data_IF_933842884934
#
_entry.id   IF_933842884934
#
_cell.length_a   1.000
_cell.length_b   1.000
_cell.length_c   1.000
_cell.angle_alpha   90.00
_cell.angle_beta   90.00
_cell.angle_gamma   90.00
#
_symmetry.space_group_name_H-M   'P 1'
#
loop_
_entity.id
_entity.type
_entity.pdbx_description
1 polymer ?
#
# COMPACT_ATOMS: atom_id res chain seq x y z
N UNK A 1 3.49 17.98 -9.21
CA UNK A 1 4.54 17.82 -8.80
C UNK A 1 5.23 16.18 -8.97
N UNK A 2 6.58 16.13 -9.14
CA UNK A 2 6.81 14.90 -9.86
C UNK A 2 6.72 13.97 -8.75
N UNK A 3 6.35 12.71 -9.97
CA UNK A 3 5.94 11.16 -9.32
C UNK A 3 7.82 10.72 -9.15
N UNK A 4 8.53 11.11 -10.07
CA UNK A 4 10.07 10.77 -10.16
C UNK A 4 10.60 11.00 -8.90
N UNK A 5 9.99 11.91 -7.93
CA UNK A 5 10.94 11.85 -7.06
C UNK A 5 10.20 10.90 -5.81
N UNK A 6 9.08 10.85 -5.75
CA UNK A 6 8.65 9.91 -4.96
C UNK A 6 9.35 8.04 -5.52
N UNK A 7 9.63 8.03 -6.34
CA UNK A 7 10.06 6.82 -6.70
C UNK A 7 11.67 6.95 -6.17
N UNK A 8 12.55 8.04 -6.20
CA UNK A 8 13.72 8.42 -5.98
C UNK A 8 13.86 8.04 -4.44
N UNK A 9 12.65 8.67 -3.35
CA UNK A 9 12.56 8.75 -2.18
C UNK A 9 12.54 7.15 -1.56
N UNK A 10 11.55 6.40 -2.28
CA UNK A 10 11.45 4.94 -2.55
C UNK A 10 12.63 4.02 -2.66
N UNK A 11 13.03 4.64 -3.22
CA UNK A 11 14.78 3.51 -3.59
C UNK A 11 15.57 4.00 -2.60
N UNK A 12 15.77 4.81 -1.93
CA UNK A 12 16.47 5.46 -1.06
C UNK A 12 15.97 4.92 0.36
N UNK A 13 14.86 4.77 0.41
CA UNK A 13 14.12 3.74 1.82
C UNK A 13 14.33 2.18 1.55
N UNK A 14 14.28 1.89 -0.11
CA UNK A 14 14.72 0.59 -0.09
C UNK A 14 13.42 0.21 -0.14
N UNK A 15 12.00 0.33 -0.68
CA UNK A 15 11.00 0.31 -0.92
C UNK A 15 11.07 0.18 -2.73
N UNK A 16 10.36 -1.05 -3.30
CA UNK A 16 10.01 -0.90 -4.72
C UNK A 16 8.56 -0.15 -5.33
N UNK A 17 9.46 0.77 -6.13
CA UNK A 17 8.59 1.49 -6.64
C UNK A 17 8.27 1.58 -8.24
N UNK A 18 7.21 1.51 -8.82
CA UNK A 18 6.74 1.51 -10.30
C UNK A 18 5.84 1.89 -10.62
N UNK A 19 5.49 2.62 -12.10
CA UNK A 19 4.35 3.12 -12.60
C UNK A 19 3.65 2.06 -13.31
N UNK A 20 2.19 1.76 -13.34
CA UNK A 20 1.39 1.23 -13.94
C UNK A 20 0.30 2.04 -14.58
N UNK A 21 -0.47 1.56 -15.64
CA UNK A 21 -1.05 2.27 -16.25
C UNK A 21 -2.18 1.12 -17.18
N UNK A 22 -2.98 1.31 -16.56
CA UNK A 22 -5.02 0.51 -16.34
C UNK A 22 -4.66 -0.59 -15.59
N UNK A 23 -5.59 -1.29 -15.39
CA UNK A 23 -6.29 -2.64 -14.31
C UNK A 23 -5.31 -3.58 -15.26
N UNK A 24 -5.25 -3.87 -16.53
CA UNK A 24 -4.60 -5.21 -16.51
C UNK A 24 -2.88 -5.37 -16.34
N UNK A 25 -2.30 -4.19 -16.45
CA UNK A 25 -0.83 -3.55 -16.12
C UNK A 25 -0.61 -3.87 -14.47
N UNK A 26 -1.59 -3.71 -13.96
CA UNK A 26 -1.91 -3.59 -12.38
C UNK A 26 -2.37 -4.79 -11.63
N UNK A 27 -2.92 -5.18 -12.43
CA UNK A 27 -3.21 -7.24 -12.04
C UNK A 27 -1.56 -7.87 -12.65
N UNK A 28 -1.24 -7.34 -13.53
CA UNK A 28 -0.01 -8.18 -13.68
C UNK A 28 1.26 -7.89 -13.03
N UNK A 29 1.27 -6.75 -12.46
CA UNK A 29 2.32 -6.57 -11.46
C UNK A 29 1.88 -6.67 -9.73
N UNK A 30 0.67 -7.02 -9.47
CA UNK A 30 0.37 -7.82 -8.33
C UNK A 30 0.57 -9.19 -8.07
N UNK A 31 0.42 -9.98 -10.02
CA UNK A 31 0.31 -11.21 -9.74
C UNK A 31 2.24 -11.42 -9.46
N UNK A 32 2.99 -10.93 -10.18
CA UNK A 32 4.31 -10.55 -10.24
C UNK A 32 5.18 -10.57 -9.03
N UNK A 33 4.52 -9.55 -8.01
CA UNK A 33 5.31 -8.68 -7.09
C UNK A 33 5.03 -9.28 -5.90
N UNK A 34 3.17 -10.09 -5.71
CA UNK A 34 2.92 -10.53 -4.39
C UNK A 34 3.17 -11.53 -3.82
N UNK A 35 3.67 -11.48 -2.52
CA UNK A 35 3.27 -13.17 -1.64
C UNK A 35 2.10 -13.49 -1.50
N UNK A 36 1.51 -14.91 -2.17
CA UNK A 36 0.31 -15.20 -1.73
C UNK A 36 0.27 -15.69 -0.25
N UNK A 37 -0.98 -15.13 0.74
CA UNK A 37 -2.19 -14.84 0.22
C UNK A 37 -2.16 -13.46 0.19
N UNK A 38 -3.09 -12.95 -0.90
CA UNK A 38 -2.96 -11.50 -1.37
C UNK A 38 -4.73 -11.43 -0.37
N UNK A 39 -4.04 -10.26 0.45
CA UNK A 39 -5.49 -9.65 1.03
C UNK A 39 -5.55 -8.25 0.56
N UNK A 40 -6.90 -8.10 -0.01
CA UNK A 40 -7.54 -6.67 -0.90
C UNK A 40 -8.43 -5.97 -0.12
N UNK A 41 -7.83 -4.75 0.27
CA UNK A 41 -8.98 -3.60 0.75
C UNK A 41 -9.90 -3.71 -0.04
N UNK A 42 -11.27 -3.02 0.54
CA UNK A 42 -12.56 -3.14 -0.03
C UNK A 42 -12.28 -1.60 -0.72
N UNK A 43 -11.76 -1.57 -2.18
CA UNK A 43 -11.87 -0.58 -2.78
C UNK A 43 -12.08 -0.43 -4.36
N UNK A 44 -12.90 0.04 -5.39
CA UNK A 44 -13.27 -0.44 -6.57
C UNK A 44 -12.31 -0.04 -7.90
N UNK A 45 -11.57 0.21 -7.45
CA UNK A 45 -9.63 -0.44 -8.15
C UNK A 45 -9.85 -1.63 -8.10
N UNK A 46 -9.93 -2.65 -6.76
CA UNK A 46 -9.27 -3.62 -6.31
C UNK A 46 -10.86 -4.81 -6.94
N UNK A 47 -12.04 -4.18 -6.47
CA UNK A 47 -12.94 -5.04 -7.19
C UNK A 47 -12.90 -4.90 -8.92
N UNK A 48 -12.47 -3.94 -9.55
CA UNK A 48 -12.18 -4.16 -11.19
C UNK A 48 -10.97 -4.94 -11.60
N UNK A 49 -9.99 -4.95 -10.41
CA UNK A 49 -8.75 -5.86 -10.86
C UNK A 49 -8.91 -7.62 -10.39
N UNK A 50 -9.79 -7.66 -9.59
CA UNK A 50 -10.01 -8.85 -8.84
C UNK A 50 -10.45 -9.78 -9.89
N UNK A 51 -10.97 -9.83 -11.02
CA UNK A 51 -11.21 -10.53 -12.07
C UNK A 51 -10.45 -10.96 -12.95
N UNK A 52 -9.07 -9.96 -13.53
CA UNK A 52 -8.18 -10.16 -13.67
C UNK A 52 -6.62 -10.88 -13.23
N UNK A 53 -6.90 -10.81 -11.85
CA UNK A 53 -5.89 -11.71 -10.90
C UNK A 53 -6.54 -13.20 -11.45
N UNK A 54 -7.61 -12.98 -11.14
CA UNK A 54 -8.46 -14.65 -11.35
C UNK A 54 -8.03 -15.10 -12.32
N UNK A 55 -8.17 -14.65 -13.60
CA UNK A 55 -7.86 -14.53 -15.37
C UNK A 55 -6.28 -15.10 -15.16
N UNK A 56 -5.17 -14.72 -14.76
CA UNK A 56 -3.98 -14.61 -14.47
C UNK A 56 -3.09 -15.98 -13.73
N UNK A 57 -4.57 -16.66 -13.15
CA UNK A 57 -4.02 -17.74 -12.35
C UNK A 57 -3.55 -17.45 -10.60
N UNK A 58 -4.03 -16.48 -10.66
CA UNK A 58 -4.00 -15.82 -8.88
C UNK A 58 -5.49 -16.09 -8.41
N UNK A 59 -5.68 -17.38 -7.32
CA UNK A 59 -6.48 -18.13 -7.11
C UNK A 59 -6.52 -17.81 -5.32
N UNK A 60 -5.60 -17.28 -5.02
CA UNK A 60 -4.93 -17.06 -3.46
C UNK A 60 -4.99 -15.53 -3.03
N UNK A 61 -6.81 -14.96 -3.36
CA UNK A 61 -6.76 -13.64 -2.34
C UNK A 61 -8.47 -13.84 -2.22
N UNK A 62 -8.47 -12.67 -1.29
CA UNK A 62 -9.38 -12.31 -0.40
C UNK A 62 -9.95 -10.75 -0.14
N UNK A 63 -10.93 -10.28 -0.02
CA UNK A 63 -11.35 -9.14 0.22
C UNK A 63 -11.33 -9.12 1.86
N UNK A 64 -10.81 -7.94 2.12
CA UNK A 64 -11.39 -7.84 4.01
C UNK A 64 -12.34 -7.56 4.43
N UNK A 65 -13.23 -7.52 3.66
CA UNK A 65 -15.10 -7.82 4.34
C UNK A 65 -15.32 -8.99 4.18
N UNK A 66 -14.75 -9.82 3.62
CA UNK A 66 -15.27 -11.09 3.53
C UNK A 66 -14.31 -11.86 4.68
N UNK A 67 -13.78 -11.47 5.41
CA UNK A 67 -12.68 -11.92 6.25
C UNK A 67 -13.17 -12.17 7.63
N UNK A 68 -13.75 -12.66 8.61
CA UNK A 68 -14.12 -13.46 9.33
C UNK A 68 -13.48 -12.10 10.29
N UNK A 69 -13.91 -11.25 11.35
CA UNK A 69 -13.37 -10.52 12.64
C UNK A 69 -12.88 -10.58 13.48
N UNK A 70 -12.75 -11.94 13.75
CA UNK A 70 -11.87 -13.28 14.51
C UNK A 70 -10.62 -13.65 13.92
N UNK A 71 -10.74 -14.10 12.84
CA UNK A 71 -9.66 -14.12 11.84
C UNK A 71 -8.71 -13.18 11.04
N UNK A 72 -9.38 -11.74 10.89
CA UNK A 72 -8.69 -10.86 11.03
C UNK A 72 -7.82 -10.57 11.83
N UNK A 73 -7.14 -11.21 12.83
CA UNK A 73 -6.32 -11.79 13.97
C UNK A 73 -5.08 -11.37 12.92
N UNK A 74 -4.08 -11.39 14.09
CA UNK A 74 -2.75 -11.06 13.96
C UNK A 74 -1.64 -11.83 13.28
N UNK A 75 -2.30 -13.11 12.40
CA UNK A 75 -1.66 -14.05 11.79
C UNK A 75 -0.61 -13.38 10.58
N UNK A 76 0.10 -14.12 10.09
CA UNK A 76 1.16 -13.50 9.15
C UNK A 76 0.26 -13.07 8.31
N UNK A 77 -0.25 -12.28 7.94
CA UNK A 77 -0.66 -11.47 6.39
C UNK A 77 0.42 -11.43 5.84
N UNK A 78 0.50 -12.66 4.85
CA UNK A 78 1.53 -12.53 3.59
C UNK A 78 1.54 -10.76 2.96
N UNK A 79 0.63 -10.90 2.03
CA UNK A 79 0.47 -9.38 1.70
C UNK A 79 -0.93 -8.73 2.06
N UNK A 80 -0.57 -7.09 2.18
CA UNK A 80 -1.86 -6.25 2.26
C UNK A 80 -1.69 -5.89 0.68
N UNK A 81 -2.42 -5.80 0.04
CA UNK A 81 -3.04 -4.55 -0.89
C UNK A 81 -4.02 -3.32 -0.52
N UNK A 82 -3.56 -1.98 -0.63
CA UNK A 82 -4.41 -0.94 -0.29
C UNK A 82 -4.31 0.03 -1.18
N UNK A 83 -5.05 0.72 -1.20
CA UNK A 83 -5.55 2.02 -1.96
C UNK A 83 -4.88 3.72 -1.19
N UNK A 84 -4.34 4.09 -1.63
CA UNK A 84 -3.47 5.40 -0.68
C UNK A 84 -4.44 6.38 -0.92
N UNK A 85 -4.54 7.64 -0.02
CA UNK A 85 -5.41 8.35 -0.79
C UNK A 85 -4.19 9.64 -1.54
N UNK A 86 -2.47 9.32 -1.27
CA UNK A 86 -2.14 10.45 -2.11
C UNK A 86 -0.40 9.96 -1.28
N UNK A 87 0.05 10.54 -1.78
CA UNK A 87 1.79 10.41 -1.49
C UNK A 87 2.45 12.00 -1.71
N UNK A 88 3.22 12.43 -0.69
CA UNK A 88 4.25 13.08 0.04
C UNK A 88 5.51 13.04 -0.58
N UNK A 89 6.00 13.12 -2.18
CA UNK A 89 7.49 13.14 -2.25
C UNK A 89 8.32 13.27 -1.59
N UNK A 90 8.56 14.67 -0.84
CA UNK A 90 9.41 15.75 -0.14
C UNK A 90 9.95 14.43 0.55
N UNK A 91 9.25 14.03 1.60
CA UNK A 91 9.22 12.94 2.80
C UNK A 91 8.96 11.16 2.07
N UNK A 92 8.25 11.29 1.26
CA UNK A 92 8.73 9.86 0.92
C UNK A 92 7.16 9.12 1.83
N UNK A 93 6.33 9.43 1.86
CA UNK A 93 4.84 9.55 2.55
C UNK A 93 4.15 9.18 2.06
N UNK A 94 3.37 8.27 2.51
CA UNK A 94 1.95 7.48 1.72
C UNK A 94 0.82 7.82 2.58
N UNK A 95 -0.44 8.32 2.50
CA UNK A 95 -1.53 8.75 3.05
C UNK A 95 -2.47 7.12 2.79
N UNK A 96 -2.82 6.89 4.47
CA UNK A 96 -3.54 5.76 4.36
C UNK A 96 -4.88 6.08 5.31
N UNK A 97 -6.15 6.15 4.71
CA UNK A 97 -7.47 6.36 5.62
C UNK A 97 -7.92 5.41 5.89
N UNK A 98 -9.06 5.49 7.29
CA UNK A 98 -9.90 4.59 7.47
C UNK A 98 -11.08 4.56 6.34
N UNK A 99 -10.63 4.22 5.11
CA UNK A 99 -11.90 4.16 4.31
C UNK A 99 -12.41 2.66 4.45
N UNK A 100 -11.35 1.86 4.35
CA UNK A 100 -11.51 0.29 5.11
C UNK A 100 -11.29 -0.10 6.76
N UNK A 101 -11.73 -0.12 7.51
CA UNK A 101 -11.86 0.81 8.54
C UNK A 101 -10.62 -1.39 9.01
N UNK A 102 -10.92 -1.90 8.55
CA UNK A 102 -10.23 -3.12 8.99
C UNK A 102 -8.36 -2.91 8.08
N UNK A 103 -8.83 -2.85 6.51
CA UNK A 103 -7.19 -2.49 6.48
C UNK A 103 -6.46 -1.25 6.99
N UNK A 104 -7.05 -0.47 7.44
CA UNK A 104 -6.82 0.67 8.32
C UNK A 104 -5.92 0.08 8.99
N UNK A 105 -6.29 -0.63 10.22
CA UNK A 105 -6.28 -1.58 11.56
C UNK A 105 -4.85 -2.47 11.18
N UNK A 106 -4.81 -2.97 10.18
CA UNK A 106 -4.20 -4.24 9.92
C UNK A 106 -3.02 -3.67 9.35
N UNK A 107 -2.95 -2.46 8.23
CA UNK A 107 -1.86 -1.61 7.84
C UNK A 107 -0.26 -1.71 8.63
N UNK A 108 -0.82 -1.95 9.64
CA UNK A 108 1.14 -2.10 10.64
C UNK A 108 1.68 -3.93 10.80
N UNK A 109 0.85 -4.55 10.25
CA UNK A 109 0.80 -5.85 10.89
C UNK A 109 1.28 -6.87 9.62
N UNK A 110 0.91 -6.56 8.21
CA UNK A 110 1.63 -7.53 7.30
C UNK A 110 2.76 -7.59 7.27
N UNK A 111 3.61 -8.49 6.12
CA UNK A 111 4.66 -9.09 6.11
C UNK A 111 4.88 -8.27 5.20
N UNK A 112 4.21 -8.00 3.55
CA UNK A 112 4.83 -7.32 2.60
C UNK A 112 3.52 -6.89 2.27
N UNK A 113 3.64 -4.64 2.42
CA UNK A 113 2.48 -3.95 1.47
C UNK A 113 2.79 -3.78 0.34
N UNK A 114 1.72 -3.86 -0.29
CA UNK A 114 1.71 -3.36 -1.69
C UNK A 114 0.76 -1.76 -1.55
N UNK A 115 1.35 -0.77 -1.74
CA UNK A 115 0.15 0.56 -2.03
C UNK A 115 0.45 0.88 -2.90
N UNK A 116 -0.86 1.07 -3.88
CA UNK A 116 -1.72 1.70 -4.64
C UNK A 116 -1.81 3.37 -4.75
N UNK A 117 -1.21 3.97 -5.18
CA UNK A 117 -1.06 5.40 -5.18
C UNK A 117 -1.05 6.17 -6.48
N UNK A 118 -2.69 6.63 -6.87
CA UNK A 118 -3.57 7.54 -8.16
C UNK A 118 -2.36 8.53 -8.65
N UNK A 119 -2.02 8.21 -9.63
CA UNK A 119 -1.12 9.25 -9.95
C UNK A 119 -1.33 10.63 -9.96
N UNK A 120 -2.18 11.21 -10.07
CA UNK A 120 -2.61 12.50 -9.54
C UNK A 120 -2.86 13.13 -8.48
N UNK A 121 -2.69 12.07 -7.02
CA UNK A 121 -1.97 12.66 -5.95
C UNK A 121 -0.93 11.63 -5.48
N UNK A 122 0.24 11.39 -6.47
CA UNK A 122 1.61 10.58 -6.27
C UNK A 122 2.36 12.04 -5.94
N UNK A 123 2.04 13.64 -6.01
CA UNK A 123 2.78 14.10 -5.64
C UNK A 123 2.51 15.55 -4.87
N UNK A 124 1.69 15.23 -3.57
CA UNK A 124 1.29 16.04 -2.99
C UNK A 124 2.48 16.96 -2.11
N UNK A 125 2.45 18.29 -1.93
CA UNK A 125 2.57 18.86 -0.74
C UNK A 125 2.24 18.54 0.59
N UNK A 126 3.45 18.37 1.74
CA UNK A 126 2.90 18.55 2.70
C UNK A 126 1.61 19.02 3.47
N UNK A 127 1.23 20.74 2.94
CA UNK A 127 0.29 21.43 2.78
C UNK A 127 -0.89 21.09 2.45
N UNK A 128 -0.78 20.39 1.35
CA UNK A 128 -1.72 19.73 0.83
C UNK A 128 -2.55 18.56 1.33
N UNK A 129 -1.35 17.82 1.55
CA UNK A 129 -1.52 17.21 3.00
C UNK A 129 -1.91 17.01 3.76
N UNK A 130 -2.26 17.60 4.70
CA UNK A 130 -2.38 18.26 5.90
C UNK A 130 -4.19 18.83 5.32
N UNK A 131 -3.76 19.72 4.66
CA UNK A 131 -5.43 20.26 4.32
C UNK A 131 -6.39 18.85 3.55
N UNK A 132 -5.73 17.77 3.39
CA UNK A 132 -7.06 16.48 2.61
C UNK A 132 -6.81 16.26 4.09
N UNK A 133 -5.74 15.88 5.15
CA UNK A 133 -6.40 15.07 6.52
C UNK A 133 -6.69 16.14 7.23
N UNK A 134 -7.98 17.12 7.11
CA UNK A 134 -8.21 17.93 7.73
C UNK A 134 -9.48 17.90 7.52
N UNK A 135 -9.74 17.46 6.16
CA UNK A 135 -11.12 17.00 5.39
C UNK A 135 -11.95 15.72 5.39
N UNK A 136 -11.03 14.71 6.05
CA UNK A 136 -11.50 13.06 5.95
C UNK A 136 -12.41 13.20 6.94
N UNK A 137 -13.53 12.32 6.34
CA UNK A 137 -14.69 12.38 7.04
C UNK A 137 -14.05 11.62 8.69
N UNK A 138 -13.55 10.74 8.37
CA UNK A 138 -13.35 9.95 9.79
C UNK A 138 -12.57 9.72 10.51
N UNK A 139 -11.98 11.22 10.43
CA UNK A 139 -10.55 11.76 11.26
C UNK A 139 -9.41 10.73 11.25
N UNK A 140 -8.95 9.44 11.08
CA UNK A 140 -8.83 8.74 10.98
C UNK A 140 -7.43 9.22 9.78
N UNK A 141 -5.98 8.89 9.92
CA UNK A 141 -5.51 8.89 8.82
C UNK A 141 -3.77 8.63 9.39
N UNK A 142 -3.11 7.87 8.52
CA UNK A 142 -1.38 7.49 9.04
C UNK A 142 -0.80 7.40 8.03
N UNK A 143 0.53 7.70 7.64
CA UNK A 143 1.40 8.39 7.23
C UNK A 143 2.54 7.37 7.11
N UNK A 144 2.48 6.30 6.19
CA UNK A 144 3.41 5.30 6.29
C UNK A 144 4.54 5.96 5.57
N UNK A 145 5.77 6.11 5.97
CA UNK A 145 6.71 6.60 5.95
C UNK A 145 8.27 5.41 5.28
N UNK A 146 8.18 4.99 4.18
CA UNK A 146 8.94 3.87 3.50
C UNK A 146 8.64 2.74 4.73
N UNK A 147 9.27 1.52 4.94
CA UNK A 147 9.17 0.27 5.52
C UNK A 147 9.58 0.17 6.99
N UNK A 148 9.27 -1.03 7.72
CA UNK A 148 9.67 -0.08 9.16
C UNK A 148 10.91 -0.99 9.66
N UNK A 149 12.07 0.08 10.10
CA UNK A 149 13.44 -0.08 10.15
C UNK A 149 13.64 -0.14 12.09
N UNK A 150 13.92 -1.15 12.54
CA UNK A 150 14.11 -0.40 13.68
C UNK A 150 15.63 -1.12 13.86
N UNK A 151 16.41 -0.18 14.27
CA UNK A 151 17.90 -0.40 14.04
C UNK A 151 17.99 -0.72 15.76
N UNK A 152 18.32 -2.33 15.61
CA UNK A 152 18.57 -2.85 17.48
C UNK A 152 20.02 -1.88 17.72
N UNK A 153 20.17 -1.82 19.54
CA UNK A 153 20.58 -1.05 20.46
C UNK A 153 21.95 -0.79 19.87
N UNK A 154 22.46 -2.57 19.42
CA UNK A 154 23.55 -3.32 18.94
C UNK A 154 24.20 -3.34 17.90
N UNK A 155 23.79 -2.39 16.88
CA UNK A 155 24.01 -2.04 15.48
C UNK A 155 23.98 -3.28 14.53
N UNK A 156 22.91 -4.47 14.75
CA UNK A 156 22.80 -4.82 13.69
C UNK A 156 21.48 -4.86 13.03
N UNK A 157 21.22 -4.39 12.04
CA UNK A 157 20.05 -4.38 11.13
C UNK A 157 19.07 -5.54 11.17
N UNK A 158 18.32 -6.12 12.28
CA UNK A 158 16.76 -6.31 12.11
C UNK A 158 15.85 -5.92 10.98
N UNK A 159 15.66 -6.53 9.58
CA UNK A 159 14.60 -6.10 8.99
C UNK A 159 13.34 -7.24 10.19
N UNK A 160 12.40 -6.17 10.07
CA UNK A 160 11.04 -6.65 10.45
C UNK A 160 10.81 -6.59 11.93
N UNK A 161 11.03 -6.55 13.22
CA UNK A 161 10.95 -6.89 14.35
C UNK A 161 9.77 -5.86 14.67
N UNK A 162 9.47 -4.84 13.81
CA UNK A 162 8.12 -3.66 14.46
C UNK A 162 7.13 -3.13 13.05
N UNK A 163 7.10 -3.97 11.96
CA UNK A 163 6.31 -3.72 10.61
C UNK A 163 6.73 -4.56 9.91
N UNK A 164 6.28 -3.93 8.54
CA UNK A 164 6.21 -4.91 7.26
C UNK A 164 7.88 -5.12 6.93
N UNK A 165 7.76 -6.14 6.56
CA UNK A 165 9.44 -6.19 5.48
C UNK A 165 9.45 -5.80 4.54
N UNK A 166 8.46 -5.60 3.45
CA UNK A 166 8.90 -4.89 2.17
C UNK A 166 7.87 -4.36 2.08
N UNK A 167 7.50 -3.06 1.32
CA UNK A 167 6.84 -2.02 0.79
C UNK A 167 7.31 -2.49 -0.61
N UNK A 168 6.14 -1.99 -1.82
CA UNK A 168 6.22 -1.89 -2.62
C UNK A 168 5.43 -0.85 -3.34
N UNK A 169 5.64 0.29 -3.81
CA UNK A 169 4.14 1.14 -4.27
C UNK A 169 4.30 1.14 -5.49
N UNK A 170 2.76 1.48 -6.09
CA UNK A 170 2.49 1.36 -7.82
C UNK A 170 1.35 2.46 -7.49
N UNK A 171 2.52 3.17 -8.58
CA UNK A 171 1.49 4.43 -9.00
C UNK A 171 0.98 4.49 -9.93
N UNK A 172 -0.31 4.36 -9.90
CA UNK A 172 -1.61 4.17 -10.76
C UNK A 172 -1.96 5.23 -11.90
N UNK A 173 -2.22 5.09 -12.98
CA UNK A 173 -2.62 5.61 -13.55
C UNK A 173 -3.74 5.10 -14.71
N UNK A 174 -5.21 5.25 -14.49
CA UNK A 174 -6.09 4.57 -15.31
C UNK A 174 -6.43 5.28 -16.54
N UNK A 175 -5.52 5.82 -17.59
CA UNK A 175 -5.61 5.97 -18.30
C UNK A 175 -4.95 4.82 -19.44
N UNK A 176 -5.21 3.91 -20.42
CA UNK A 176 -4.72 3.26 -21.51
C UNK A 176 -5.64 4.12 -22.35
#
# INVERSE_FOLDING_TARGET
MDAKLLLERLHEAQADGLEIIGPEQLAQALAEHAGLPLLLEDHPLLHEVAPLLAARGVIEFNFLSAMPADQAGMGQIATLVMVAAGAIPETGSLIITARSPLAFRLSGCPRQHIIIVPQERAGLTLAQALTWTAQEPSGLVSWLTGPSRTADIEKTLVLGAQGAESLVVLIYNPES
#
